data_IF_489078669835
#
_entry.id   IF_489078669835
#
_cell.length_a   1.000
_cell.length_b   1.000
_cell.length_c   1.000
_cell.angle_alpha   90.00
_cell.angle_beta   90.00
_cell.angle_gamma   90.00
#
_symmetry.space_group_name_H-M   'P 1'
#
loop_
_entity.id
_entity.type
_entity.pdbx_description
1 polymer ?
#
# COMPACT_ATOMS: atom_id res chain seq x y z
N UNK A 1 12.55 -24.85 12.25
CA UNK A 1 11.66 -24.09 11.70
C UNK A 1 10.99 -25.49 10.66
N UNK A 2 9.54 -25.92 10.81
CA UNK A 2 9.35 -26.72 9.56
C UNK A 2 9.39 -26.16 7.98
N UNK A 3 10.55 -27.50 7.36
CA UNK A 3 10.84 -26.90 5.70
C UNK A 3 9.47 -26.36 4.98
N UNK A 4 8.82 -24.87 5.59
CA UNK A 4 7.92 -24.38 4.29
C UNK A 4 8.28 -24.81 3.17
N UNK A 5 7.18 -24.97 1.96
CA UNK A 5 7.17 -25.42 0.96
C UNK A 5 7.59 -23.94 -0.11
N UNK A 6 8.61 -23.95 -1.06
CA UNK A 6 8.50 -22.92 -2.00
C UNK A 6 7.41 -22.44 -2.69
N UNK A 7 6.72 -21.49 -3.09
CA UNK A 7 5.63 -20.91 -3.83
C UNK A 7 6.66 -20.14 -4.68
N UNK A 8 6.06 -20.49 -6.21
CA UNK A 8 6.43 -20.51 -7.27
C UNK A 8 5.07 -19.40 -7.80
N UNK A 9 5.59 -18.07 -8.53
CA UNK A 9 4.67 -17.17 -9.01
C UNK A 9 5.59 -16.60 -10.19
N UNK A 10 4.40 -16.76 -11.28
CA UNK A 10 4.88 -16.04 -12.42
C UNK A 10 4.29 -14.60 -12.72
N UNK A 11 5.27 -13.60 -12.86
CA UNK A 11 5.21 -12.43 -12.59
C UNK A 11 4.20 -11.83 -13.95
N UNK A 12 3.84 -12.48 -14.91
CA UNK A 12 2.73 -12.26 -15.94
C UNK A 12 1.31 -12.19 -15.66
N UNK A 13 1.25 -12.90 -14.42
CA UNK A 13 -0.23 -12.86 -13.50
C UNK A 13 -0.99 -11.99 -13.12
N UNK A 14 -2.23 -12.07 -13.59
CA UNK A 14 -3.13 -10.64 -13.07
C UNK A 14 -2.55 -9.15 -13.70
N UNK A 15 -2.41 -8.44 -13.01
CA UNK A 15 -1.86 -7.35 -13.64
C UNK A 15 -0.95 -6.91 -14.36
N UNK A 16 0.44 -8.12 -14.25
CA UNK A 16 1.71 -8.18 -14.46
C UNK A 16 2.94 -6.98 -14.73
N UNK A 17 2.02 -6.57 -13.30
CA UNK A 17 2.92 -5.05 -12.54
C UNK A 17 4.37 -5.48 -11.74
N UNK A 18 4.30 -4.38 -10.85
CA UNK A 18 5.14 -4.61 -9.49
C UNK A 18 4.77 -4.88 -8.56
N UNK A 19 3.39 -4.88 -8.30
CA UNK A 19 3.15 -5.39 -7.53
C UNK A 19 2.52 -6.43 -6.77
N UNK A 20 2.26 -7.35 -7.36
CA UNK A 20 3.07 -8.93 -6.83
C UNK A 20 4.39 -8.80 -6.17
N UNK A 21 5.16 -8.38 -6.66
CA UNK A 21 6.82 -8.57 -5.97
C UNK A 21 6.82 -7.76 -5.16
N UNK A 22 6.35 -6.80 -4.28
CA UNK A 22 5.84 -6.17 -3.41
C UNK A 22 5.00 -6.90 -2.16
N UNK A 23 3.91 -7.37 -2.52
CA UNK A 23 3.11 -8.01 -2.02
C UNK A 23 3.78 -9.80 -1.29
N UNK A 24 4.24 -10.39 -2.47
CA UNK A 24 4.89 -11.13 -2.19
C UNK A 24 6.09 -11.51 -1.37
N UNK A 25 6.77 -10.50 -2.02
CA UNK A 25 7.99 -10.25 -0.85
C UNK A 25 7.78 -10.13 0.54
N UNK A 26 7.00 -9.02 0.72
CA UNK A 26 6.58 -8.80 2.32
C UNK A 26 6.21 -9.60 2.79
N UNK A 27 5.44 -10.61 2.45
CA UNK A 27 4.79 -12.02 2.95
C UNK A 27 5.94 -13.40 3.52
N UNK A 28 6.64 -13.37 2.26
CA UNK A 28 7.55 -14.34 2.09
C UNK A 28 8.61 -14.07 3.63
N UNK A 29 9.18 -12.58 3.59
CA UNK A 29 9.48 -12.30 4.40
C UNK A 29 8.97 -12.41 6.05
N UNK A 30 7.79 -12.04 5.97
CA UNK A 30 6.68 -12.45 7.38
C UNK A 30 6.38 -13.60 7.60
N UNK A 31 6.23 -14.51 6.69
CA UNK A 31 5.58 -15.52 7.00
C UNK A 31 6.93 -16.62 7.12
N UNK A 32 8.49 -16.55 6.60
CA UNK A 32 9.53 -17.14 6.26
C UNK A 32 9.52 -18.41 4.93
N UNK A 33 8.10 -18.17 4.50
CA UNK A 33 7.79 -19.08 3.35
C UNK A 33 8.50 -18.70 2.13
N UNK A 34 9.72 -19.62 1.61
CA UNK A 34 10.49 -19.35 0.36
C UNK A 34 9.53 -19.33 -0.80
N UNK A 35 10.05 -17.96 -1.64
CA UNK A 35 9.48 -17.60 -3.13
C UNK A 35 10.19 -17.35 -4.08
N UNK A 36 9.91 -18.30 -5.21
CA UNK A 36 10.81 -17.37 -6.51
C UNK A 36 9.77 -16.74 -7.59
N UNK A 37 9.92 -15.85 -7.93
CA UNK A 37 9.17 -15.03 -8.58
C UNK A 37 9.72 -15.24 -10.32
N UNK A 38 9.04 -16.09 -11.04
CA UNK A 38 9.83 -15.68 -12.73
C UNK A 38 8.89 -14.49 -13.35
N UNK A 39 9.40 -13.92 -14.60
CA UNK A 39 8.85 -13.05 -15.99
C UNK A 39 8.44 -12.08 -14.89
N UNK A 40 9.25 -11.27 -14.12
CA UNK A 40 9.20 -9.94 -13.02
C UNK A 40 8.57 -8.97 -14.40
N UNK A 41 7.32 -8.50 -14.50
CA UNK A 41 6.67 -7.65 -15.36
C UNK A 41 6.68 -8.30 -16.50
N UNK A 42 6.56 -9.50 -16.95
CA UNK A 42 6.57 -9.73 -18.42
C UNK A 42 5.90 -9.14 -19.50
N UNK A 43 4.78 -8.93 -18.55
CA UNK A 43 3.65 -8.37 -19.75
C UNK A 43 3.91 -6.60 -20.11
N UNK A 44 4.90 -6.63 -19.52
CA UNK A 44 5.35 -4.89 -19.89
C UNK A 44 6.73 -5.05 -20.60
N UNK A 45 7.25 -6.41 -21.31
CA UNK A 45 7.91 -6.36 -22.16
C UNK A 45 7.97 -5.34 -23.33
N UNK A 46 9.20 -5.12 -23.80
CA UNK A 46 8.83 -3.83 -25.14
C UNK A 46 8.03 -2.48 -25.18
N UNK A 47 7.71 -2.25 -23.57
CA UNK A 47 6.94 -0.98 -23.82
C UNK A 47 7.88 0.02 -22.86
N UNK A 48 7.46 1.38 -23.20
CA UNK A 48 8.38 2.26 -22.31
C UNK A 48 8.46 2.01 -20.37
N UNK A 49 7.71 1.14 -19.71
CA UNK A 49 8.08 0.92 -18.56
C UNK A 49 9.15 -0.28 -18.81
N UNK A 50 8.94 -1.28 -19.59
CA UNK A 50 9.87 -2.56 -19.45
C UNK A 50 9.65 -3.13 -18.58
N UNK A 51 10.35 -5.06 -18.71
CA UNK A 51 10.26 -5.88 -17.57
C UNK A 51 11.21 -5.57 -17.04
N UNK A 52 11.32 -6.93 -15.63
CA UNK A 52 12.18 -6.94 -14.60
C UNK A 52 11.84 -6.20 -13.29
N UNK A 53 12.78 -6.46 -12.89
CA UNK A 53 13.04 -5.50 -11.45
C UNK A 53 12.86 -4.05 -11.59
N UNK A 54 12.95 -3.01 -10.38
CA UNK A 54 12.55 -1.81 -10.56
C UNK A 54 13.56 -1.07 -9.66
N UNK A 55 14.00 -0.22 -9.45
CA UNK A 55 14.85 0.13 -8.21
C UNK A 55 13.90 -0.05 -6.92
N UNK A 56 12.58 0.65 -6.86
CA UNK A 56 11.83 0.40 -6.01
C UNK A 56 11.37 -1.00 -5.11
N UNK A 57 11.80 -1.71 -6.28
CA UNK A 57 11.87 -3.43 -5.86
C UNK A 57 12.78 -3.70 -4.96
N UNK A 58 13.87 -3.94 -5.78
CA UNK A 58 15.47 -3.99 -5.55
C UNK A 58 15.59 -3.55 -3.99
N UNK A 59 14.68 -2.09 -3.95
CA UNK A 59 14.81 -1.26 -2.76
C UNK A 59 13.96 -1.91 -1.52
N UNK A 60 13.09 -2.59 -1.79
CA UNK A 60 12.19 -3.24 -0.68
C UNK A 60 12.61 -4.59 -0.38
N UNK A 61 13.18 -5.60 -1.67
CA UNK A 61 13.86 -6.82 -1.50
C UNK A 61 14.83 -6.58 -0.33
N UNK A 62 16.19 -5.54 -1.21
CA UNK A 62 17.15 -5.45 -0.32
C UNK A 62 16.89 -4.99 1.56
N UNK A 63 15.86 -4.04 1.79
CA UNK A 63 15.57 -3.78 2.89
C UNK A 63 14.91 -5.02 3.80
N UNK A 64 13.84 -5.92 2.76
CA UNK A 64 13.58 -7.05 3.70
C UNK A 64 14.87 -8.26 4.03
N UNK A 65 15.57 -8.22 3.23
CA UNK A 65 16.39 -9.02 2.91
C UNK A 65 17.38 -8.70 4.43
N UNK A 66 18.20 -7.74 4.36
CA UNK A 66 18.57 -7.18 5.63
C UNK A 66 18.35 -7.28 6.94
N UNK A 67 16.79 -7.34 7.14
CA UNK A 67 15.99 -7.35 8.35
C UNK A 67 15.94 -8.62 8.34
N UNK A 68 15.64 -9.77 8.08
CA UNK A 68 15.67 -11.12 7.59
C UNK A 68 16.84 -11.72 7.77
N UNK A 69 18.12 -11.69 7.05
CA UNK A 69 19.16 -12.45 7.13
C UNK A 69 18.78 -13.00 5.87
N UNK A 70 17.51 -12.45 5.08
CA UNK A 70 17.48 -13.39 3.50
C UNK A 70 18.45 -13.99 2.46
N UNK A 71 18.42 -15.53 1.75
CA UNK A 71 18.74 -16.03 1.07
C UNK A 71 18.18 -14.85 0.09
N UNK A 72 19.15 -14.81 -1.02
CA UNK A 72 18.35 -13.51 -1.98
C UNK A 72 19.41 -14.04 -3.47
N UNK A 73 18.40 -14.59 -4.30
CA UNK A 73 19.07 -14.39 -5.96
C UNK A 73 18.23 -13.77 -7.03
N UNK A 74 19.43 -12.92 -7.85
CA UNK A 74 18.14 -11.75 -8.97
C UNK A 74 17.66 -10.48 -8.30
N UNK A 75 18.23 -10.19 -7.31
CA UNK A 75 17.85 -8.60 -6.67
C UNK A 75 18.54 -7.72 -7.44
N UNK A 76 18.51 -7.65 -8.47
CA UNK A 76 19.05 -6.45 -9.29
C UNK A 76 18.20 -5.95 -10.25
N UNK A 77 18.43 -4.27 -10.72
CA UNK A 77 17.26 -3.52 -11.63
C UNK A 77 17.44 -4.29 -13.07
N UNK A 78 16.77 -4.64 -13.89
CA UNK A 78 15.82 -5.34 -14.94
C UNK A 78 15.82 -6.59 -14.79
N UNK A 79 16.23 -7.65 -13.61
CA UNK A 79 16.66 -9.13 -13.23
C UNK A 79 14.56 -9.01 -13.49
N UNK A 80 14.27 -10.57 -14.02
CA UNK A 80 13.75 -11.22 -14.68
C UNK A 80 12.93 -12.23 -13.60
N UNK A 81 13.80 -12.81 -12.92
CA UNK A 81 13.41 -13.91 -11.96
C UNK A 81 14.10 -13.25 -10.25
N UNK A 82 13.17 -13.55 -9.22
CA UNK A 82 14.32 -13.45 -7.84
C UNK A 82 13.33 -14.27 -7.41
N UNK A 83 14.12 -14.80 -6.27
CA UNK A 83 13.56 -16.00 -5.45
C UNK A 83 14.85 -15.35 -4.20
N UNK A 84 13.63 -15.15 -3.05
CA UNK A 84 13.98 -14.85 -1.54
C UNK A 84 12.91 -15.90 -0.67
N UNK A 85 14.21 -15.57 0.47
CA UNK A 85 14.27 -17.07 1.70
C UNK A 85 14.24 -16.57 2.79
N UNK A 86 13.75 -15.50 3.75
CA UNK A 86 14.06 -15.91 4.97
C UNK A 86 14.59 -16.04 6.25
N UNK A 87 15.75 -15.91 6.77
CA UNK A 87 15.91 -16.37 8.18
C UNK A 87 16.01 -16.52 8.97
N UNK A 88 15.14 -15.20 9.46
CA UNK A 88 15.10 -14.25 10.97
C UNK A 88 13.31 -14.04 10.79
N UNK A 89 12.41 -14.24 11.55
CA UNK A 89 11.31 -13.83 11.85
C UNK A 89 11.32 -12.47 12.43
N UNK A 90 10.25 -11.79 12.27
CA UNK A 90 9.81 -10.36 12.82
C UNK A 90 10.72 -9.98 14.01
N UNK A 91 10.11 -10.86 14.99
CA UNK A 91 10.23 -10.63 16.41
C UNK A 91 11.91 -11.07 16.95
N UNK A 92 12.74 -11.56 16.22
CA UNK A 92 14.30 -11.77 15.75
C UNK A 92 14.81 -10.76 15.42
N UNK A 93 14.25 -9.50 14.52
CA UNK A 93 15.40 -8.42 14.58
C UNK A 93 16.00 -7.41 15.10
N UNK A 94 16.84 -7.24 15.06
CA UNK A 94 17.59 -6.38 16.31
C UNK A 94 17.98 -4.78 15.55
N UNK A 95 18.01 -4.60 14.73
CA UNK A 95 17.98 -2.77 14.52
C UNK A 95 16.44 -2.99 14.21
N UNK A 96 16.32 -1.60 15.13
CA UNK A 96 14.75 -0.63 15.29
C UNK A 96 15.39 0.66 14.64
N UNK A 97 16.53 0.92 13.87
CA UNK A 97 16.53 2.16 13.12
C UNK A 97 16.71 1.15 11.47
N UNK A 98 15.84 1.60 10.93
CA UNK A 98 15.84 0.95 9.39
C UNK A 98 16.65 2.22 8.03
N UNK A 99 17.23 2.21 7.27
CA UNK A 99 17.64 2.89 6.56
C UNK A 99 17.71 2.41 5.08
N UNK A 100 16.65 2.99 3.90
CA UNK A 100 16.97 2.25 2.91
C UNK A 100 16.77 3.68 1.79
N UNK A 101 18.17 3.14 1.35
CA UNK A 101 18.69 4.40 0.28
C UNK A 101 18.20 3.64 -1.06
N UNK A 102 17.39 3.96 -1.90
CA UNK A 102 17.28 3.90 -2.74
C UNK A 102 18.05 4.49 -4.33
N UNK A 103 18.69 3.48 -5.51
CA UNK A 103 19.75 4.23 -6.51
C UNK A 103 18.91 4.94 -7.57
N UNK A 104 17.81 5.92 -7.66
CA UNK A 104 17.27 6.70 -8.12
C UNK A 104 16.04 7.21 -7.30
N UNK A 105 15.14 7.97 -8.14
CA UNK A 105 13.97 8.28 -7.44
C UNK A 105 12.61 7.36 -7.61
N UNK A 106 13.30 6.12 -6.93
CA UNK A 106 12.55 4.86 -6.34
C UNK A 106 11.44 5.38 -5.39
N UNK A 107 9.97 5.02 -5.67
CA UNK A 107 8.46 5.46 -4.93
C UNK A 107 9.33 4.97 -3.48
N UNK A 108 9.26 6.27 -2.60
CA UNK A 108 9.47 5.94 -1.36
C UNK A 108 8.29 5.45 -0.52
N UNK A 109 6.71 5.24 -1.17
CA UNK A 109 5.28 4.90 -0.60
C UNK A 109 5.49 3.38 -0.99
N UNK A 110 6.18 3.29 -2.26
CA UNK A 110 6.07 1.72 -2.79
C UNK A 110 6.91 1.29 -1.48
N UNK A 111 8.01 1.62 -1.65
CA UNK A 111 8.89 0.68 -0.68
C UNK A 111 8.44 0.47 0.90
N UNK A 112 7.54 1.78 1.95
CA UNK A 112 7.38 2.02 2.26
C UNK A 112 6.02 0.66 2.83
N UNK A 113 5.24 0.81 1.48
CA UNK A 113 3.79 0.08 1.55
C UNK A 113 3.97 -1.83 1.42
N UNK A 114 5.61 -1.81 0.47
CA UNK A 114 5.78 -3.15 0.68
C UNK A 114 6.93 -3.46 2.18
N UNK A 115 7.28 -2.45 2.85
CA UNK A 115 7.81 -3.05 4.23
C UNK A 115 7.24 -2.97 5.37
N UNK A 116 5.93 -2.61 5.26
CA UNK A 116 5.17 -2.42 6.23
C UNK A 116 4.72 -3.95 7.16
N UNK A 117 3.92 -4.33 6.28
CA UNK A 117 3.26 -5.36 6.79
C UNK A 117 4.55 -6.17 7.91
N UNK A 118 5.67 -6.24 7.46
CA UNK A 118 6.59 -7.26 7.84
C UNK A 118 7.04 -6.44 9.26
N UNK A 119 7.55 -5.07 9.17
CA UNK A 119 7.60 -4.35 10.44
C UNK A 119 6.83 -4.06 11.23
N UNK A 120 5.26 -4.27 11.03
CA UNK A 120 4.32 -4.42 11.58
C UNK A 120 4.16 -5.42 13.19
N UNK A 121 4.80 -6.51 12.38
CA UNK A 121 5.11 -7.60 13.68
C UNK A 121 5.92 -7.83 13.96
N UNK A 122 7.30 -6.82 13.83
CA UNK A 122 8.51 -7.00 14.32
C UNK A 122 8.22 -6.47 16.11
N UNK A 123 7.20 -7.25 16.73
CA UNK A 123 7.23 -6.34 18.09
C UNK A 123 8.35 -7.25 19.06
N UNK A 124 8.69 -6.20 20.04
CA UNK A 124 9.82 -7.45 20.96
C UNK A 124 8.90 -6.72 22.39
N UNK A 125 9.68 -7.66 23.40
CA UNK A 125 9.40 -7.15 24.78
C UNK A 125 9.28 -5.80 25.47
N UNK A 126 9.90 -5.20 24.94
CA UNK A 126 10.06 -3.67 25.42
C UNK A 126 8.70 -2.16 24.59
N UNK A 127 8.11 -3.29 23.78
CA UNK A 127 7.21 -1.88 22.83
C UNK A 127 8.24 -1.27 22.01
N UNK A 128 9.41 -1.81 21.58
CA UNK A 128 10.53 -0.55 20.98
C UNK A 128 9.98 -0.43 19.92
N UNK A 129 9.51 1.06 19.14
CA UNK A 129 9.32 1.29 17.58
C UNK A 129 10.05 0.73 16.39
N UNK A 130 9.86 1.19 15.38
CA UNK A 130 10.57 1.06 14.27
C UNK A 130 10.72 2.14 13.52
N UNK A 131 11.97 2.92 13.49
CA UNK A 131 12.05 3.97 12.80
C UNK A 131 12.91 3.53 11.33
N UNK A 132 12.07 3.64 10.33
CA UNK A 132 12.25 3.59 8.88
C UNK A 132 12.40 5.29 8.07
N UNK A 133 13.59 5.25 7.60
CA UNK A 133 13.41 6.49 6.54
C UNK A 133 13.88 5.78 5.53
N UNK A 134 12.86 6.53 4.66
CA UNK A 134 13.76 6.05 3.19
C UNK A 134 13.59 7.30 2.40
N UNK A 135 14.75 6.94 1.42
CA UNK A 135 15.33 8.64 0.66
C UNK A 135 15.16 7.88 -0.96
N UNK A 136 14.21 8.44 -1.62
CA UNK A 136 13.82 7.97 -2.96
C UNK A 136 12.94 9.57 -3.41
N UNK A 137 12.03 8.94 -4.73
CA UNK A 137 11.09 9.94 -4.92
C UNK A 137 9.62 10.01 -3.95
N UNK A 138 9.47 11.26 -3.52
CA UNK A 138 8.01 11.29 -2.69
C UNK A 138 6.59 11.62 -3.73
N UNK A 139 7.06 12.00 -4.93
CA UNK A 139 6.04 12.51 -5.85
C UNK A 139 6.78 11.97 -7.24
N UNK A 140 6.04 10.18 -7.40
CA UNK A 140 6.58 9.94 -8.80
C UNK A 140 5.53 9.09 -9.38
N UNK A 141 5.63 9.52 -10.85
CA UNK A 141 4.22 8.82 -11.33
C UNK A 141 3.83 7.02 -10.96
N UNK A 142 2.71 6.36 -11.05
CA UNK A 142 2.05 5.54 -10.65
C UNK A 142 2.39 4.64 -9.54
N UNK A 143 2.37 6.31 -8.80
CA UNK A 143 2.57 5.80 -6.58
C UNK A 143 2.04 6.91 -6.64
N UNK A 144 1.48 6.10 -5.08
CA UNK A 144 0.69 7.18 -3.87
C UNK A 144 1.73 7.84 -4.00
N UNK A 145 0.88 9.45 -3.42
CA UNK A 145 1.99 10.69 -2.49
C UNK A 145 1.70 10.51 -1.29
N UNK A 146 3.02 11.26 -0.49
CA UNK A 146 2.49 11.77 0.70
C UNK A 146 1.40 12.03 1.53
N UNK A 147 0.47 12.91 0.65
CA UNK A 147 -0.62 13.78 1.05
C UNK A 147 -1.60 12.34 1.07
N UNK A 148 -1.73 11.86 -0.08
CA UNK A 148 -2.73 10.37 0.20
C UNK A 148 -2.17 9.39 0.89
N UNK A 149 -1.33 8.88 1.53
CA UNK A 149 -0.50 8.61 2.27
C UNK A 149 -1.30 9.23 3.99
N UNK A 150 -1.11 9.99 4.22
CA UNK A 150 -1.56 11.12 5.15
C UNK A 150 -2.65 11.00 5.65
N UNK A 151 -3.64 11.22 4.43
CA UNK A 151 -5.45 12.03 3.91
C UNK A 151 -6.35 10.55 3.95
N UNK A 152 -5.58 9.41 3.55
CA UNK A 152 -6.53 8.67 2.77
C UNK A 152 -5.86 7.02 3.62
N UNK A 153 -5.03 6.28 3.51
CA UNK A 153 -4.16 5.36 3.35
C UNK A 153 -3.87 5.42 5.02
N UNK A 154 -3.08 6.42 5.61
CA UNK A 154 -3.10 6.04 7.20
C UNK A 154 -4.11 5.65 7.96
N UNK A 155 -5.05 6.72 7.56
CA UNK A 155 -6.78 6.62 8.14
C UNK A 155 -7.35 5.40 8.24
N UNK A 156 -7.09 4.74 6.98
CA UNK A 156 -7.56 3.34 7.30
C UNK A 156 -7.51 2.19 8.09
N UNK A 157 -5.44 2.40 8.03
CA UNK A 157 -4.81 1.91 8.92
C UNK A 157 -4.90 2.00 10.07
N UNK A 158 -5.56 2.82 10.40
CA UNK A 158 -6.26 3.50 12.16
C UNK A 158 -6.73 1.96 12.41
N UNK A 159 -8.13 2.28 11.40
CA UNK A 159 -8.87 1.26 11.88
C UNK A 159 -8.94 -0.27 11.93
N UNK A 160 -7.45 -0.99 11.71
CA UNK A 160 -6.46 -1.81 11.93
C UNK A 160 -5.72 -2.04 13.42
N UNK A 161 -5.83 -0.71 13.84
CA UNK A 161 -4.96 -0.73 15.13
C UNK A 161 -3.72 -0.45 14.83
N UNK A 162 -3.72 0.24 13.23
CA UNK A 162 -2.38 0.35 12.88
C UNK A 162 -2.07 1.91 12.78
N UNK A 163 -0.48 2.06 13.48
CA UNK A 163 -0.45 3.51 14.28
C UNK A 163 1.36 3.84 13.69
N UNK A 164 1.35 4.67 12.69
CA UNK A 164 2.17 5.25 11.95
C UNK A 164 2.63 6.99 11.65
N UNK A 165 3.62 7.31 13.12
CA UNK A 165 4.07 8.26 12.72
C UNK A 165 5.05 9.10 11.93
N UNK A 166 4.93 9.53 10.61
CA UNK A 166 5.08 9.42 9.53
C UNK A 166 5.45 11.24 9.49
N UNK A 167 6.94 11.59 8.52
CA UNK A 167 7.55 12.69 8.36
C UNK A 167 7.97 12.71 6.87
N UNK A 168 7.59 13.65 6.11
CA UNK A 168 8.26 14.04 4.96
C UNK A 168 9.24 15.14 5.24
N UNK A 169 10.20 14.38 4.99
CA UNK A 169 12.07 15.48 5.39
C UNK A 169 12.13 16.87 4.40
N UNK A 170 11.90 15.47 3.11
CA UNK A 170 12.31 17.15 1.97
C UNK A 170 11.94 16.10 0.94
N UNK A 171 10.72 17.16 -0.31
CA UNK A 171 10.74 16.05 -1.76
C UNK A 171 11.62 15.33 -2.29
N UNK A 172 11.37 14.17 -3.09
CA UNK A 172 11.91 14.18 -4.38
C UNK A 172 10.95 13.95 -5.33
N UNK A 173 11.25 14.43 -6.70
CA UNK A 173 10.59 14.48 -7.83
C UNK A 173 10.75 13.56 -9.10
N UNK A 174 10.08 12.78 -9.96
CA UNK A 174 10.14 12.40 -11.06
C UNK A 174 10.32 13.35 -12.07
N UNK A 175 9.57 14.25 -11.57
CA UNK A 175 9.33 15.26 -12.80
C UNK A 175 10.15 16.43 -12.87
N UNK A 176 10.66 16.97 -14.22
CA UNK A 176 11.56 18.01 -14.62
C UNK A 176 12.96 17.47 -14.00
N UNK A 177 13.55 17.91 -13.43
CA UNK A 177 15.22 17.54 -12.66
C UNK A 177 14.84 16.44 -11.66
N UNK A 178 14.86 15.45 -11.59
CA UNK A 178 14.80 14.20 -10.70
C UNK A 178 15.27 14.91 -9.48
N UNK A 179 14.73 14.47 -8.14
CA UNK A 179 15.15 15.02 -7.05
C UNK A 179 14.83 13.71 -6.01
N UNK A 180 16.02 13.34 -5.69
CA UNK A 180 15.93 12.51 -4.46
C UNK A 180 15.50 13.06 -2.67
N UNK A 181 14.02 12.79 -2.45
CA UNK A 181 13.47 12.62 -1.20
C UNK A 181 13.52 12.24 -0.11
N UNK A 182 13.52 12.52 1.02
CA UNK A 182 13.02 11.56 2.23
C UNK A 182 11.94 11.63 3.20
N UNK A 183 11.76 10.22 3.51
CA UNK A 183 10.62 10.35 4.52
C UNK A 183 10.85 9.47 5.36
N UNK A 184 10.50 9.96 6.30
CA UNK A 184 10.89 8.48 7.70
C UNK A 184 9.22 8.48 8.65
N UNK A 185 9.57 7.32 8.93
CA UNK A 185 8.01 6.72 9.71
C UNK A 185 8.44 6.22 10.78
N UNK A 186 7.80 6.17 12.13
CA UNK A 186 8.38 5.31 12.88
C UNK A 186 6.74 4.56 13.27
N UNK A 187 7.28 3.13 13.10
CA UNK A 187 6.01 1.80 12.71
C UNK A 187 6.07 1.34 14.67
N UNK A 188 4.60 1.52 14.92
CA UNK A 188 4.36 0.50 16.23
C UNK A 188 3.94 -0.64 15.46
N UNK A 189 5.06 -1.55 16.32
CA UNK A 189 4.71 -2.95 15.84
C UNK A 189 3.40 -3.33 16.84
N UNK A 190 2.80 -4.03 16.51
CA UNK A 190 1.89 -5.33 17.26
C UNK A 190 2.82 -6.33 18.41
N UNK A 191 1.93 -5.62 19.27
CA UNK A 191 2.82 -6.72 20.69
C UNK A 191 2.82 -7.98 20.52
N UNK A 192 4.01 -8.64 20.76
CA UNK A 192 4.37 -10.02 20.41
C UNK A 192 3.22 -10.70 20.90
N UNK A 193 2.28 -11.91 20.36
CA UNK A 193 1.37 -12.79 20.38
C UNK A 193 -0.12 -11.92 19.93
N UNK A 194 -0.09 -10.48 19.79
CA UNK A 194 -1.25 -10.03 19.16
C UNK A 194 -1.14 -10.45 17.56
N UNK A 195 -2.77 -9.99 16.76
CA UNK A 195 -2.66 -9.83 15.81
C UNK A 195 -2.98 -8.27 15.81
N UNK A 196 -3.36 -7.99 14.01
CA UNK A 196 -4.37 -6.98 14.18
C UNK A 196 -5.24 -7.10 14.60
N UNK A 197 -5.96 -5.73 14.72
CA UNK A 197 -7.60 -5.77 15.37
C UNK A 197 -8.44 -6.40 13.98
N UNK A 198 -8.95 -6.72 14.63
CA UNK A 198 -10.74 -6.79 13.34
C UNK A 198 -10.90 -5.38 12.82
N UNK A 199 -10.89 -4.72 11.13
CA UNK A 199 -11.09 -3.59 11.27
C UNK A 199 -12.48 -2.87 11.69
N UNK A 200 -12.65 -1.94 12.19
CA UNK A 200 -13.88 -1.30 12.17
C UNK A 200 -14.53 -0.71 11.16
N UNK A 201 -14.79 -1.19 9.95
CA UNK A 201 -14.93 -1.07 8.62
C UNK A 201 -16.68 -0.51 8.39
N UNK A 202 -16.93 0.70 8.25
CA UNK A 202 -18.28 0.86 7.64
C UNK A 202 -19.09 0.09 6.82
N UNK A 203 -20.00 -0.23 6.80
CA UNK A 203 -21.09 -0.94 5.94
C UNK A 203 -21.64 -0.23 4.78
N UNK A 204 -21.07 1.06 5.07
CA UNK A 204 -22.04 1.85 3.65
C UNK A 204 -21.31 3.22 3.38
N UNK A 205 -21.20 4.15 1.95
CA UNK A 205 -20.57 4.66 2.16
C UNK A 205 -21.20 6.12 3.00
N UNK A 206 -22.12 6.88 3.16
CA UNK A 206 -22.69 7.62 3.59
C UNK A 206 -22.30 8.90 3.08
N UNK A 207 -23.12 10.03 3.24
CA UNK A 207 -22.98 11.32 2.81
C UNK A 207 -21.71 12.23 2.50
N UNK A 208 -21.08 12.64 1.75
CA UNK A 208 -19.78 14.07 1.50
C UNK A 208 -20.65 14.98 2.64
N UNK A 209 -19.22 15.23 3.46
CA UNK A 209 -19.55 16.20 4.35
C UNK A 209 -18.28 17.32 4.16
N UNK A 210 -17.25 17.48 3.22
CA UNK A 210 -16.21 18.34 2.97
C UNK A 210 -15.38 17.13 1.80
N UNK A 211 -14.60 18.00 1.43
CA UNK A 211 -13.51 17.73 0.28
C UNK A 211 -12.25 18.86 0.58
N UNK A 212 -11.12 17.88 0.79
CA UNK A 212 -9.71 18.69 1.41
C UNK A 212 -9.02 18.67 0.06
N UNK A 213 -8.49 19.83 -0.39
CA UNK A 213 -7.52 19.78 -1.41
C UNK A 213 -6.34 20.24 -0.96
N UNK A 214 -5.24 19.61 -1.61
CA UNK A 214 -3.81 19.30 -1.60
C UNK A 214 -2.90 19.64 -2.77
N UNK A 215 -2.28 20.68 -3.24
CA UNK A 215 -1.86 21.44 -4.12
C UNK A 215 -0.38 21.96 -4.01
N UNK A 216 0.50 21.00 -5.18
CA UNK A 216 1.74 21.56 -5.37
C UNK A 216 2.03 21.73 -6.11
N UNK A 217 2.33 22.75 -7.21
CA UNK A 217 2.08 23.22 -8.40
C UNK A 217 3.14 24.76 -8.22
N UNK A 218 3.47 25.35 -8.96
CA UNK A 218 4.23 26.38 -9.59
C UNK A 218 3.47 27.60 -8.92
N UNK A 219 4.21 28.43 -8.02
CA UNK A 219 3.59 29.34 -7.61
C UNK A 219 2.62 30.33 -8.50
N UNK A 220 3.25 31.07 -9.98
CA UNK A 220 2.21 31.63 -10.15
C UNK A 220 1.28 30.35 -10.94
N UNK A 221 0.71 29.10 -10.73
CA UNK A 221 -0.52 29.05 -10.88
C UNK A 221 -1.17 28.56 -10.26
N UNK A 222 -1.14 28.94 -8.85
CA UNK A 222 -1.74 28.38 -7.59
C UNK A 222 -3.16 29.14 -7.25
N UNK A 223 -3.22 30.36 -8.13
CA UNK A 223 -4.91 31.29 -7.93
C UNK A 223 -5.71 30.82 -9.30
N UNK A 224 -5.01 30.35 -10.38
CA UNK A 224 -5.83 30.13 -11.35
C UNK A 224 -5.76 28.76 -11.15
N UNK A 225 -5.61 27.61 -10.39
CA UNK A 225 -6.15 25.97 -10.22
C UNK A 225 -6.83 26.20 -9.37
N UNK A 226 -6.46 26.91 -7.85
CA UNK A 226 -7.78 27.56 -6.68
C UNK A 226 -8.98 27.99 -7.45
N UNK A 227 -9.49 28.75 -8.20
CA UNK A 227 -10.65 29.25 -9.18
C UNK A 227 -11.08 28.06 -9.93
N UNK A 228 -10.14 27.59 -11.18
CA UNK A 228 -10.44 26.29 -11.50
C UNK A 228 -11.15 25.17 -10.43
N UNK A 229 -10.49 24.55 -9.58
CA UNK A 229 -11.11 23.90 -8.66
C UNK A 229 -12.47 24.07 -7.76
N UNK A 230 -12.27 25.09 -7.49
CA UNK A 230 -13.53 25.84 -7.29
C UNK A 230 -14.81 25.82 -7.75
N UNK A 231 -14.44 26.22 -8.72
CA UNK A 231 -15.37 25.98 -9.95
C UNK A 231 -15.66 24.72 -10.28
N UNK A 232 -14.99 24.06 -10.40
CA UNK A 232 -15.73 22.32 -11.03
C UNK A 232 -15.84 21.82 -9.80
N UNK A 233 -15.98 21.83 -8.34
CA UNK A 233 -16.19 21.22 -7.30
C UNK A 233 -17.65 22.21 -6.93
N UNK A 234 -17.55 23.18 -6.90
CA UNK A 234 -19.25 23.77 -6.56
C UNK A 234 -20.06 23.12 -7.42
N UNK A 235 -19.91 23.42 -8.89
CA UNK A 235 -20.90 22.25 -10.06
C UNK A 235 -20.99 20.96 -9.56
N UNK A 236 -20.14 20.25 -8.96
CA UNK A 236 -20.01 18.66 -8.88
C UNK A 236 -20.38 18.70 -7.60
N UNK A 237 -20.53 19.33 -6.87
CA UNK A 237 -20.67 19.04 -5.06
C UNK A 237 -21.08 19.95 -4.22
N UNK A 238 -21.99 20.49 -5.05
CA UNK A 238 -23.39 21.66 -4.55
C UNK A 238 -23.20 22.05 -3.04
N UNK A 239 -22.82 22.77 -2.74
CA UNK A 239 -22.92 22.68 -0.57
C UNK A 239 -21.71 22.04 0.19
N UNK A 240 -20.81 21.24 -0.71
CA UNK A 240 -20.09 20.63 0.65
C UNK A 240 -18.90 21.26 0.35
N UNK A 241 -18.12 21.53 1.55
CA UNK A 241 -17.67 22.58 2.21
C UNK A 241 -15.97 21.46 1.46
N UNK A 242 -15.54 22.62 1.34
CA UNK A 242 -13.89 22.26 0.04
C UNK A 242 -12.91 23.57 1.11
N UNK A 243 -11.88 22.46 1.86
CA UNK A 243 -10.79 22.83 2.36
C UNK A 243 -9.54 22.95 1.82
N UNK A 244 -8.36 23.93 1.53
CA UNK A 244 -6.89 23.44 0.55
C UNK A 244 -6.38 23.83 1.98
N UNK A 245 -6.00 22.02 2.56
CA UNK A 245 -5.25 21.84 3.17
C UNK A 245 -3.78 21.94 3.36
N UNK A 246 -3.24 21.89 1.54
CA UNK A 246 -1.84 22.13 1.88
C UNK A 246 -2.37 22.83 0.22
N UNK A 247 -1.48 24.22 0.32
CA UNK A 247 -1.13 24.81 -1.27
C UNK A 247 0.62 25.37 -0.87
N UNK A 248 1.58 24.29 -1.49
CA UNK A 248 2.58 24.99 -1.80
C UNK A 248 3.32 25.38 -2.65
N UNK A 249 4.63 26.18 -3.15
CA UNK A 249 5.16 26.18 -4.53
C UNK A 249 5.97 25.18 -4.89
N UNK A 250 5.48 24.55 -6.12
CA UNK A 250 6.97 23.02 -6.29
C UNK A 250 8.09 23.67 -6.95
N UNK A 251 7.95 24.64 -7.10
CA UNK A 251 9.48 25.41 -7.54
C UNK A 251 10.01 25.10 -8.94
N UNK A 252 9.07 24.33 -9.55
CA UNK A 252 9.54 23.89 -10.70
C UNK A 252 8.31 23.49 -11.93
N UNK A 253 8.79 24.24 -12.94
CA UNK A 253 7.18 24.48 -13.90
C UNK A 253 6.86 23.16 -14.58
N UNK A 254 7.39 21.78 -14.18
CA UNK A 254 6.93 20.70 -14.66
C UNK A 254 6.34 19.80 -13.65
N UNK A 255 6.27 20.29 -12.23
CA UNK A 255 6.19 19.70 -11.20
C UNK A 255 4.75 20.42 -10.86
N UNK A 256 3.41 19.40 -10.85
CA UNK A 256 2.07 20.09 -10.31
C UNK A 256 1.07 18.79 -10.25
N UNK A 257 1.53 18.55 -9.11
CA UNK A 257 0.57 17.80 -8.50
C UNK A 257 -1.02 18.10 -7.34
N UNK A 258 -1.81 17.64 -7.29
CA UNK A 258 -3.35 17.64 -7.29
C UNK A 258 -4.10 16.29 -6.24
N UNK A 259 -4.32 16.28 -5.17
CA UNK A 259 -5.10 15.68 -4.74
C UNK A 259 -6.37 16.46 -4.14
N UNK A 260 -7.15 15.59 -4.02
CA UNK A 260 -8.70 15.80 -4.02
C UNK A 260 -9.05 14.46 -2.66
N UNK A 261 -9.76 14.92 -1.52
CA UNK A 261 -10.09 13.64 -0.48
C UNK A 261 -11.44 13.97 -0.19
N UNK A 262 -12.31 13.66 -0.40
CA UNK A 262 -13.87 13.46 0.11
C UNK A 262 -13.89 12.77 1.77
N UNK A 263 -14.70 13.07 2.65
CA UNK A 263 -14.77 12.68 3.87
C UNK A 263 -16.28 12.44 3.57
N UNK A 264 -16.90 11.61 4.64
CA UNK A 264 -18.36 10.86 4.28
C UNK A 264 -18.66 11.19 6.26
N UNK A 265 -19.51 11.05 6.09
CA UNK A 265 -20.52 11.29 7.89
C UNK A 265 -20.10 9.67 8.08
N UNK A 266 -19.77 8.90 7.28
CA UNK A 266 -19.22 7.24 8.21
C UNK A 266 -17.84 7.14 8.73
N UNK A 267 -17.08 8.25 8.06
CA UNK A 267 -16.03 8.52 8.41
C UNK A 267 -14.93 7.84 7.29
N UNK A 268 -15.61 7.38 6.71
CA UNK A 268 -14.80 7.14 5.39
C UNK A 268 -13.85 8.34 4.44
N UNK A 269 -12.70 7.93 3.56
CA UNK A 269 -11.87 8.88 2.59
C UNK A 269 -11.44 8.34 1.77
N UNK A 270 -11.97 9.32 0.68
CA UNK A 270 -11.82 8.56 -0.89
C UNK A 270 -10.53 9.55 -1.66
N UNK A 271 -9.50 9.72 -2.34
CA UNK A 271 -8.52 9.75 -2.93
C UNK A 271 -8.70 9.90 -4.17
N UNK A 272 -8.68 10.89 -5.20
CA UNK A 272 -8.03 10.80 -6.26
C UNK A 272 -6.98 12.00 -6.42
N UNK A 273 -6.10 12.01 -7.47
CA UNK A 273 -4.84 12.64 -7.21
C UNK A 273 -4.60 12.43 -8.71
N UNK A 274 -3.84 13.53 -9.07
CA UNK A 274 -2.77 14.04 -10.52
C UNK A 274 -1.71 13.65 -10.54
N UNK A 275 -0.72 13.72 -11.20
CA UNK A 275 0.49 13.74 -10.88
C UNK A 275 0.66 13.90 -12.83
N UNK A 276 0.75 15.59 -13.31
CA UNK A 276 0.18 16.25 -14.21
C UNK A 276 1.38 15.54 -15.03
N UNK A 277 1.01 14.56 -16.03
CA UNK A 277 1.58 14.20 -17.12
C UNK A 277 1.74 14.75 -18.52
N UNK A 278 1.10 15.65 -18.81
CA UNK A 278 0.99 16.39 -20.25
C UNK A 278 2.03 17.34 -20.16
N UNK A 279 2.12 18.07 -21.82
CA UNK A 279 3.80 18.80 -21.91
C UNK A 279 3.92 20.21 -20.92
N UNK A 280 5.49 20.10 -20.87
CA UNK A 280 5.85 20.86 -19.48
C UNK A 280 6.88 22.03 -20.37
N UNK A 281 7.06 22.22 -21.51
CA UNK A 281 7.88 22.74 -22.14
C UNK A 281 7.71 24.13 -22.19
N UNK A 282 6.68 24.77 -22.76
CA UNK A 282 6.05 26.22 -22.82
C UNK A 282 4.29 25.82 -21.77
N UNK A 283 4.12 25.56 -20.40
CA UNK A 283 3.05 25.44 -20.28
C UNK A 283 2.04 26.58 -20.12
N UNK A 284 1.27 26.62 -20.53
CA UNK A 284 -0.41 27.32 -20.42
C UNK A 284 -1.13 27.06 -19.24
N UNK A 285 -0.41 28.02 -17.99
CA UNK A 285 -1.12 27.33 -16.79
C UNK A 285 -2.18 27.66 -16.51
N UNK A 286 -3.03 28.45 -17.18
CA UNK A 286 -4.30 28.26 -17.02
C UNK A 286 -5.48 27.40 -17.66
N UNK A 287 -4.72 27.41 -18.66
CA UNK A 287 -5.53 26.07 -19.71
C UNK A 287 -5.11 24.36 -18.85
N UNK A 288 -3.93 24.56 -18.19
CA UNK A 288 -3.75 23.04 -17.59
C UNK A 288 -4.11 23.17 -16.07
N UNK A 289 -4.07 24.52 -15.35
CA UNK A 289 -5.50 24.82 -14.18
C UNK A 289 -6.77 23.50 -14.50
N UNK A 290 -7.45 24.16 -15.54
CA UNK A 290 -8.56 23.91 -15.79
C UNK A 290 -8.91 22.32 -15.93
N UNK A 291 -7.74 22.14 -16.88
CA UNK A 291 -7.63 20.35 -17.35
C UNK A 291 -7.13 19.57 -16.04
N UNK A 292 -6.39 20.18 -15.08
CA UNK A 292 -6.35 19.22 -13.73
C UNK A 292 -7.48 19.61 -12.93
N UNK A 293 -8.16 20.26 -12.90
CA UNK A 293 -9.37 20.63 -12.19
C UNK A 293 -10.41 19.76 -12.69
N UNK A 294 -10.84 19.84 -13.90
CA UNK A 294 -11.84 18.90 -14.56
C UNK A 294 -11.68 17.44 -14.50
N UNK A 295 -10.20 16.70 -14.22
CA UNK A 295 -9.84 15.50 -14.69
C UNK A 295 -10.24 15.13 -13.03
N UNK A 296 -9.12 15.78 -12.21
CA UNK A 296 -9.21 15.15 -10.73
C UNK A 296 -10.91 15.26 -10.16
N UNK A 297 -11.54 15.68 -10.30
CA UNK A 297 -13.01 16.86 -10.36
C UNK A 297 -13.83 15.51 -10.66
N UNK A 298 -13.91 15.09 -11.91
CA UNK A 298 -14.65 13.97 -12.29
C UNK A 298 -14.05 12.67 -12.12
N UNK A 299 -12.70 12.19 -11.94
CA UNK A 299 -12.01 11.12 -11.20
C UNK A 299 -12.85 10.84 -9.90
N UNK A 300 -12.79 11.94 -9.15
CA UNK A 300 -13.71 11.91 -7.69
C UNK A 300 -15.19 11.41 -7.66
N UNK A 301 -15.77 12.26 -8.09
CA UNK A 301 -17.28 12.13 -9.04
C UNK A 301 -17.38 10.55 -9.19
N UNK A 302 -16.86 10.17 -10.00
CA UNK A 302 -16.39 8.90 -10.92
C UNK A 302 -16.01 7.64 -9.42
N UNK A 303 -15.29 7.93 -8.76
CA UNK A 303 -15.12 7.25 -7.56
C UNK A 303 -16.48 7.15 -6.82
N UNK A 304 -16.75 8.11 -6.34
CA UNK A 304 -18.11 8.09 -5.10
C UNK A 304 -19.37 7.81 -5.75
N UNK A 305 -19.31 7.81 -7.20
CA UNK A 305 -21.15 7.78 -7.66
C UNK A 305 -20.72 5.80 -7.70
N UNK A 306 -19.39 5.20 -7.45
CA UNK A 306 -19.30 3.31 -7.75
C UNK A 306 -20.01 3.04 -6.06
N UNK A 307 -20.46 4.03 -5.30
CA UNK A 307 -21.26 3.73 -4.08
C UNK A 307 -20.45 2.54 -3.04
N UNK A 308 -19.05 2.32 -3.05
CA UNK A 308 -18.80 1.71 -2.18
C UNK A 308 -17.89 1.77 -0.92
N UNK A 309 -17.22 1.16 0.01
CA UNK A 309 -16.92 1.97 1.33
C UNK A 309 -15.24 2.38 1.03
N UNK A 310 -14.91 2.26 0.02
CA UNK A 310 -13.31 2.31 -0.04
C UNK A 310 -13.33 2.94 -1.82
N UNK A 311 -12.19 3.63 -1.90
CA UNK A 311 -11.77 3.46 -3.38
C UNK A 311 -10.61 2.71 -4.11
N UNK A 312 -10.45 2.88 -5.38
CA UNK A 312 -10.23 1.58 -5.66
C UNK A 312 -8.74 1.30 -5.19
N UNK A 313 -7.60 2.46 -5.61
CA UNK A 313 -6.38 2.36 -4.63
C UNK A 313 -6.21 1.95 -3.07
N UNK A 314 -7.05 2.65 -2.97
CA UNK A 314 -7.25 2.15 -0.98
C UNK A 314 -7.51 0.57 -1.05
N UNK A 315 -8.55 0.07 -1.87
CA UNK A 315 -9.25 -1.34 -1.87
C UNK A 315 -7.42 -2.06 -1.97
N UNK A 316 -6.81 -1.92 -2.93
CA UNK A 316 -5.83 -2.94 -3.17
C UNK A 316 -4.45 -3.07 -2.10
N UNK A 317 -4.39 -1.57 -1.49
CA UNK A 317 -3.47 -2.06 -0.47
C UNK A 317 -3.51 -2.46 0.91
N UNK A 318 -5.10 -2.21 1.23
CA UNK A 318 -5.78 -2.93 1.77
C UNK A 318 -5.78 -4.72 2.47
N UNK A 319 -6.33 -5.46 1.04
CA UNK A 319 -6.18 -6.97 1.06
C UNK A 319 -4.85 -7.09 1.84
N UNK A 320 -3.72 -6.94 1.80
CA UNK A 320 -2.84 -7.24 2.85
C UNK A 320 -3.10 -7.31 4.61
N UNK A 321 -3.36 -6.27 4.67
CA UNK A 321 -4.05 -6.05 6.13
C UNK A 321 -5.57 -6.55 6.57
N UNK A 322 -6.13 -6.70 5.60
CA UNK A 322 -7.85 -7.47 6.01
C UNK A 322 -7.26 -9.35 5.95
N UNK A 323 -6.23 -9.50 5.12
CA UNK A 323 -5.68 -11.01 5.42
C UNK A 323 -4.99 -11.26 6.59
N UNK A 324 -4.26 -10.62 7.43
CA UNK A 324 -3.47 -10.33 8.48
C UNK A 324 -3.98 -10.29 9.53
N UNK A 325 -5.11 -9.53 9.28
CA UNK A 325 -5.72 -9.17 10.50
C UNK A 325 -6.75 -10.19 11.46
N UNK A 326 -7.38 -10.66 12.30
CA UNK A 326 -8.19 -11.26 13.29
C UNK A 326 -9.53 -10.74 12.67
N UNK A 327 -10.41 -11.89 12.60
CA UNK A 327 -11.77 -11.60 12.39
C UNK A 327 -12.63 -11.52 11.11
N UNK A 328 -13.69 -11.14 10.85
CA UNK A 328 -14.09 -10.50 9.49
C UNK A 328 -14.27 -9.77 9.07
N UNK A 329 -13.84 -9.25 7.80
CA UNK A 329 -13.94 -7.93 7.17
C UNK A 329 -14.61 -7.66 5.74
N UNK A 330 -15.16 -7.23 5.25
CA UNK A 330 -15.69 -6.51 4.21
C UNK A 330 -15.52 -5.07 3.84
N UNK A 331 -15.02 -4.75 2.51
CA UNK A 331 -14.39 -3.22 2.12
C UNK A 331 -14.63 -3.47 0.73
N UNK A 332 -15.72 -3.26 0.26
CA UNK A 332 -15.87 -3.59 -1.21
C UNK A 332 -15.96 -1.81 -1.75
N UNK A 333 -15.60 -2.03 -2.99
CA UNK A 333 -15.31 -0.78 -3.84
C UNK A 333 -16.70 -0.03 -4.61
N UNK A 334 -17.29 -1.22 -4.66
CA UNK A 334 -18.86 -0.47 -5.07
C UNK A 334 -19.91 -1.16 -4.68
N UNK A 335 -21.27 -0.39 -4.91
CA UNK A 335 -22.34 -0.81 -3.97
C UNK A 335 -23.53 -2.33 -4.28
N UNK A 336 -22.96 -2.96 -5.94
CA UNK A 336 -23.34 -4.30 -5.83
C UNK A 336 -22.30 -4.97 -4.84
N UNK A 337 -21.35 -4.89 -4.52
CA UNK A 337 -20.41 -5.54 -3.36
C UNK A 337 -20.71 -5.26 -2.44
N UNK A 338 -21.78 -4.28 -1.82
CA UNK A 338 -22.71 -4.08 -0.54
C UNK A 338 -23.72 -4.99 -0.22
N UNK A 339 -23.82 -5.43 -1.64
CA UNK A 339 -25.20 -6.38 -1.72
C UNK A 339 -24.98 -7.92 -1.25
N UNK A 340 -25.03 -8.91 0.19
CA UNK A 340 -25.39 -9.18 0.33
C UNK A 340 -25.92 -10.89 -0.63
N UNK A 341 -24.91 -11.40 -1.94
CA UNK A 341 -25.12 -12.27 -2.21
C UNK A 341 -23.86 -13.18 -1.86
N UNK A 342 -24.82 -14.45 -1.60
CA UNK A 342 -23.70 -15.25 -1.05
C UNK A 342 -22.30 -15.24 -0.75
N UNK A 343 -22.56 -16.34 0.50
CA UNK A 343 -21.43 -16.90 1.54
C UNK A 343 -20.39 -17.74 0.83
N UNK A 344 -20.30 -17.71 -0.85
CA UNK A 344 -19.29 -18.88 -1.24
C UNK A 344 -17.84 -18.62 -0.89
N UNK A 345 -17.03 -19.64 -0.76
CA UNK A 345 -15.68 -19.17 -0.46
C UNK A 345 -15.42 -19.81 -2.20
N UNK A 346 -14.53 -18.10 -2.63
CA UNK A 346 -13.38 -18.40 -3.50
C UNK A 346 -12.35 -19.01 -3.94
N UNK A 347 -12.18 -19.39 -5.12
CA UNK A 347 -11.02 -20.00 -5.65
C UNK A 347 -10.43 -19.39 -5.66
N UNK A 348 -8.83 -19.65 -5.16
CA UNK A 348 -7.67 -18.79 -5.45
C UNK A 348 -6.48 -19.12 -5.97
N UNK A 349 -6.74 -20.07 -7.13
CA UNK A 349 -5.68 -20.63 -7.93
C UNK A 349 -5.43 -19.64 -8.74
N UNK A 350 -6.31 -18.85 -9.13
CA UNK A 350 -5.84 -17.58 -10.20
C UNK A 350 -6.58 -15.72 -9.38
N UNK A 351 -5.84 -15.07 -10.14
CA UNK A 351 -6.37 -13.90 -9.24
C UNK A 351 -8.08 -14.01 -9.67
N UNK A 352 -8.39 -13.20 -8.60
CA UNK A 352 -9.89 -13.27 -8.26
C UNK A 352 -10.67 -12.35 -7.44
N UNK A 353 -12.12 -12.24 -7.73
CA UNK A 353 -12.86 -11.17 -7.00
C UNK A 353 -13.44 -10.06 -7.48
N UNK A 354 -13.94 -8.96 -7.13
CA UNK A 354 -14.31 -7.73 -7.38
C UNK A 354 -13.02 -6.55 -7.08
N UNK A 355 -12.66 -5.47 -8.03
CA UNK A 355 -11.98 -4.33 -8.08
C UNK A 355 -11.17 -4.19 -8.97
N UNK A 356 -9.86 -3.80 -9.34
CA UNK A 356 -9.02 -3.49 -10.10
C UNK A 356 -7.90 -4.86 -10.23
N UNK A 357 -7.46 -4.59 -11.42
CA UNK A 357 -6.59 -5.70 -11.27
C UNK A 357 -5.38 -5.67 -10.44
N UNK A 358 -5.05 -4.65 -10.02
CA UNK A 358 -4.19 -4.63 -8.75
C UNK A 358 -5.05 -5.47 -7.68
N UNK A 359 -5.82 -5.35 -7.35
CA UNK A 359 -6.68 -5.69 -5.96
C UNK A 359 -7.02 -7.29 -6.08
N UNK A 360 -7.57 -7.73 -7.21
CA UNK A 360 -7.56 -9.16 -7.57
C UNK A 360 -6.01 -9.82 -7.68
N UNK A 361 -5.00 -9.10 -7.91
CA UNK A 361 -3.44 -9.80 -7.82
C UNK A 361 -3.03 -10.27 -6.80
N UNK A 362 -3.07 -8.54 -5.53
CA UNK A 362 -3.00 -8.76 -4.26
C UNK A 362 -3.31 -9.99 -3.54
N UNK A 363 -5.16 -10.16 -3.65
CA UNK A 363 -5.54 -11.09 -3.01
C UNK A 363 -5.38 -12.64 -3.50
N UNK A 364 -5.10 -13.02 -4.78
CA UNK A 364 -3.93 -13.74 -5.30
C UNK A 364 -2.92 -14.07 -4.21
N UNK A 365 -1.47 -13.37 -4.45
CA UNK A 365 -0.27 -13.70 -3.89
C UNK A 365 -0.63 -13.72 -2.40
N UNK A 366 -1.66 -13.09 -1.76
CA UNK A 366 -1.73 -13.48 -0.21
C UNK A 366 -2.50 -14.76 0.06
N UNK A 367 -3.53 -14.99 -1.02
CA UNK A 367 -3.47 -16.71 -1.05
C UNK A 367 -2.75 -17.63 -1.10
N UNK A 368 -1.33 -17.55 -1.88
CA UNK A 368 -0.19 -18.77 -2.01
C UNK A 368 0.40 -18.31 -0.85
N UNK A 369 0.34 -17.51 0.12
CA UNK A 369 1.23 -17.14 1.24
C UNK A 369 0.98 -17.28 2.72
N UNK A 370 -0.57 -16.86 2.43
CA UNK A 370 -1.14 -17.27 3.94
C UNK A 370 -2.56 -18.42 3.39
N UNK A 371 -2.47 -19.38 3.05
CA UNK A 371 -3.43 -20.62 2.68
C UNK A 371 -4.54 -20.65 3.92
N UNK A 372 -4.39 -20.02 5.18
CA UNK A 372 -5.76 -19.92 5.89
C UNK A 372 -6.66 -18.80 5.74
N UNK A 373 -6.39 -17.61 4.78
CA UNK A 373 -7.63 -16.92 4.60
C UNK A 373 -8.27 -17.59 3.44
N UNK A 374 -9.39 -16.92 4.01
CA UNK A 374 -11.03 -17.12 3.58
C UNK A 374 -11.43 -15.98 2.59
N UNK A 375 -11.25 -16.27 1.85
CA UNK A 375 -12.11 -14.86 0.59
C UNK A 375 -13.37 -15.52 0.25
N UNK A 376 -14.73 -14.72 0.69
CA UNK A 376 -16.19 -14.90 0.34
C UNK A 376 -16.60 -14.08 -1.06
N UNK A 377 -17.58 -14.23 -1.26
CA UNK A 377 -18.54 -13.35 -2.19
C UNK A 377 -17.39 -13.01 -3.48
N UNK A 378 -16.56 -13.23 -4.25
CA UNK A 378 -15.66 -12.69 -5.06
C UNK A 378 -14.55 -11.52 -4.15
N UNK A 379 -13.95 -11.85 -3.28
CA UNK A 379 -13.25 -11.13 -2.53
C UNK A 379 -13.63 -9.97 -1.74
N UNK A 380 -14.88 -9.68 -1.54
CA UNK A 380 -15.64 -8.66 -0.79
C UNK A 380 -15.52 -9.21 1.02
N UNK A 381 -15.65 -10.03 0.99
CA UNK A 381 -15.40 -10.96 2.34
C UNK A 381 -13.94 -11.16 2.72
N UNK A 382 -13.67 -11.38 3.54
CA UNK A 382 -11.84 -11.16 3.83
C UNK A 382 -12.20 -12.11 5.43
N UNK A 383 -12.24 -13.72 5.38
CA UNK A 383 -11.75 -14.25 7.20
C UNK A 383 -10.54 -14.64 7.48
N UNK A 384 -10.10 -13.06 8.06
CA UNK A 384 -7.90 -13.16 8.22
C UNK A 384 -7.52 -13.85 9.10
N UNK A 385 -6.42 -14.07 8.70
CA UNK A 385 -5.46 -14.88 9.45
C UNK A 385 -5.04 -15.16 10.74
N UNK A 386 -5.35 -14.00 11.15
CA UNK A 386 -5.08 -13.48 12.59
C UNK A 386 -3.68 -13.34 12.92
N UNK A 387 -2.84 -12.88 11.80
CA UNK A 387 -1.55 -13.75 11.98
C UNK A 387 -0.52 -12.84 12.99
N UNK A 388 0.18 -13.83 14.04
CA UNK A 388 0.62 -13.61 15.30
C UNK A 388 2.08 -13.71 15.10
N UNK A 389 3.32 -12.78 15.80
CA UNK A 389 4.55 -13.68 15.67
C UNK A 389 4.52 -14.41 17.16
N UNK A 390 5.16 -15.71 17.26
CA UNK A 390 5.09 -16.47 18.18
C UNK A 390 5.96 -15.84 19.40
N UNK A 391 5.82 -15.68 20.43
CA UNK A 391 6.26 -15.76 21.77
C UNK A 391 7.27 -16.73 21.75
N UNK A 392 8.09 -16.56 21.97
CA UNK A 392 8.86 -18.36 22.28
C UNK A 392 8.55 -18.18 23.86
N UNK A 393 7.66 -18.74 23.75
CA UNK A 393 7.22 -19.72 25.05
C UNK A 393 8.06 -21.33 24.64
N UNK A 394 9.15 -21.83 25.20
CA UNK A 394 10.02 -22.20 25.77
C UNK A 394 9.34 -23.37 25.87
N UNK A 395 8.76 -24.36 24.83
CA UNK A 395 8.74 -25.79 24.69
C UNK A 395 10.04 -26.19 25.75
N UNK A 396 9.75 -26.13 27.08
CA UNK A 396 10.64 -27.04 27.71
C UNK A 396 9.64 -28.40 28.06
N UNK A 397 10.12 -29.25 27.19
CA UNK A 397 9.87 -30.81 27.93
C UNK A 397 9.83 -31.03 28.96
N UNK A 398 8.31 -31.26 29.76
CA UNK A 398 8.52 -31.78 31.07
C UNK A 398 8.47 -33.58 31.05
N UNK A 399 9.85 -34.22 30.97
CA UNK A 399 9.98 -35.60 30.73
C UNK A 399 8.71 -35.90 31.89
N UNK A 400 8.15 -36.88 31.56
CA UNK A 400 6.95 -37.53 32.14
C UNK A 400 7.77 -37.96 33.31
N UNK A 401 8.06 -38.41 34.44
CA UNK A 401 8.73 -39.23 35.65
C UNK A 401 8.61 -40.23 35.64
N UNK A 402 9.14 -40.70 35.72
CA UNK A 402 8.43 -42.60 36.44
C UNK A 402 7.78 -42.78 37.15
N UNK A 403 6.56 -43.59 36.87
CA UNK A 403 5.61 -43.22 38.10
C UNK A 403 6.88 -45.31 38.51
N UNK A 404 6.79 -45.05 39.77
CA UNK A 404 7.60 -46.44 40.07
C UNK A 404 6.35 -46.46 40.82
N UNK A 405 6.21 -48.26 41.09
CA UNK A 405 5.41 -48.90 42.00
C UNK A 405 5.98 -49.44 42.95
N UNK A 406 4.88 -48.92 44.32
CA UNK A 406 4.95 -49.72 45.62
C UNK A 406 3.47 -49.19 45.92
#
# INVERSE_FOLDING_TARGET
MAKQKLVTLDGRTGEGGGQLVRVAVALAALTGTPIEIDNVRGNRAGKVRGGGLKAQHVSCIQCLADATQAEVNGCSVGSKTVEFKANLSPDAIKSRNIRVKAESAASILLVFQATLPFFLFAGDESGSPITLTIQGGSNVSFSLSFEYLDQVLCPALERFGIQVDRTLEHRGWSHGTPEIGSAKFVIRPVPLGQSLQEPNWPTEQGNITRIDVSLLVPAQMQESLKRALNFELGVVFPNIEVDFLLVGDSRHKARMYTLLVAHTSTGLQFGRDWLYSGSTRNPDFEKIATEIAQVVVDELDAELRKGGVVDEYLQDQLVVFQALAGGRSSIPATLEGLSADRERVDRTDAPFGDGSLHTTTARWVVSQLLPNVKWMGGGRTCEGAGWKTSSLELSIEKPLGELRLE
#
